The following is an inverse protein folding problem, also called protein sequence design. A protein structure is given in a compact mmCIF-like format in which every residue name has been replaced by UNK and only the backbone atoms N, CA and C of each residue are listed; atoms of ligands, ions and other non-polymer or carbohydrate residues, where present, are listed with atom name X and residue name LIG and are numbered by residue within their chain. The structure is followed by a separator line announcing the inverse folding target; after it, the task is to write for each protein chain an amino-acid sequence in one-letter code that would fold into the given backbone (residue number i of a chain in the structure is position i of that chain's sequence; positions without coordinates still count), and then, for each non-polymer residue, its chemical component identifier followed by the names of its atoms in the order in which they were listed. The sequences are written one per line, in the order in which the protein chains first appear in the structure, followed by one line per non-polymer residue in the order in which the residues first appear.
data_IF_052352661655
#
_entry.id   IF_052352661655
#
_cell.length_a   1.000
_cell.length_b   1.000
_cell.length_c   1.000
_cell.angle_alpha   90.00
_cell.angle_beta   90.00
_cell.angle_gamma   90.00
#
_symmetry.space_group_name_H-M   'P 1'
#
loop_
_entity.id
_entity.type
_entity.pdbx_description
1 polymer ?
#
# COMPACT_ATOMS: atom_id res chain seq x y z
N UNK A 1 -6.05 6.39 -21.89
CA UNK A 1 -5.04 5.23 -21.83
C UNK A 1 -5.11 4.74 -20.13
N UNK A 2 -5.58 3.60 -20.25
CA UNK A 2 -5.45 2.82 -18.63
C UNK A 2 -4.27 2.45 -18.54
N UNK A 3 -3.98 2.65 -17.04
CA UNK A 3 -2.31 2.74 -16.57
C UNK A 3 -2.97 2.21 -15.11
N UNK A 4 -2.08 0.86 -14.76
CA UNK A 4 -1.69 0.59 -13.62
C UNK A 4 0.07 0.78 -12.85
N UNK A 5 0.25 1.29 -12.02
CA UNK A 5 1.27 1.78 -11.14
C UNK A 5 1.73 1.25 -9.97
N UNK A 6 2.94 0.96 -9.39
CA UNK A 6 3.32 1.07 -8.23
C UNK A 6 4.33 1.35 -7.52
N UNK A 7 4.42 1.79 -6.24
CA UNK A 7 5.29 2.61 -5.91
C UNK A 7 5.78 1.54 -4.26
N UNK A 8 6.41 1.23 -4.06
CA UNK A 8 7.29 0.07 -2.81
C UNK A 8 8.18 0.87 -2.03
N UNK A 9 8.02 0.49 -0.79
CA UNK A 9 8.77 0.80 0.14
C UNK A 9 8.77 -0.50 1.04
N UNK A 10 10.36 -0.50 1.74
CA UNK A 10 10.70 -1.40 3.14
C UNK A 10 10.10 -0.65 4.74
N UNK A 11 9.81 -1.30 5.36
CA UNK A 11 9.42 -1.37 7.43
C UNK A 11 10.29 -1.72 8.06
N UNK A 12 10.64 -1.19 9.15
CA UNK A 12 11.45 -1.72 9.86
C UNK A 12 9.88 -2.78 10.80
N UNK A 13 10.23 -4.00 10.77
CA UNK A 13 9.53 -5.01 11.88
C UNK A 13 10.40 -5.52 13.44
N UNK A 14 9.58 -5.46 13.95
CA UNK A 14 10.14 -6.27 15.56
C UNK A 14 11.36 -7.50 15.14
N UNK A 15 12.71 -7.02 15.97
CA UNK A 15 13.32 -8.29 15.95
C UNK A 15 14.22 -8.39 14.79
N UNK A 16 14.57 -6.90 14.17
CA UNK A 16 15.40 -6.55 12.83
C UNK A 16 15.07 -6.86 11.51
N UNK A 17 14.03 -7.66 11.66
CA UNK A 17 13.24 -7.58 10.30
C UNK A 17 12.35 -6.79 9.40
N UNK A 18 12.64 -7.17 8.30
CA UNK A 18 12.01 -5.99 7.18
C UNK A 18 10.55 -6.58 6.86
N UNK A 19 9.72 -5.67 6.78
CA UNK A 19 8.43 -5.85 5.87
C UNK A 19 8.41 -4.75 4.79
N UNK A 20 7.55 -5.05 3.87
CA UNK A 20 7.27 -4.12 2.75
C UNK A 20 5.71 -3.43 2.56
N UNK A 21 5.45 -2.24 1.93
CA UNK A 21 4.33 -1.66 1.80
C UNK A 21 4.99 -1.44 0.43
N UNK A 22 3.29 -1.66 -0.08
CA UNK A 22 3.10 -1.23 -1.72
C UNK A 22 2.12 -0.24 -2.20
N UNK A 23 1.74 0.84 -2.48
CA UNK A 23 0.96 1.44 -3.67
C UNK A 23 0.69 1.31 -4.65
N UNK A 24 -0.39 0.60 -5.28
CA UNK A 24 -0.53 -0.06 -6.37
C UNK A 24 -2.10 1.32 -6.85
N UNK A 25 -1.56 1.68 -8.03
CA UNK A 25 -2.88 2.96 -7.96
C UNK A 25 -3.18 2.62 -10.02
N UNK A 26 -4.52 2.78 -10.13
CA UNK A 26 -5.23 2.46 -11.36
C UNK A 26 -6.06 3.58 -11.68
N UNK A 27 -5.53 4.18 -13.13
CA UNK A 27 -6.27 4.85 -13.67
C UNK A 27 -6.96 4.56 -15.07
N UNK A 28 -8.62 5.21 -15.13
CA UNK A 28 -9.28 4.24 -16.37
C UNK A 28 -10.47 4.35 -16.15
N UNK A 29 -11.10 4.24 -17.07
CA UNK A 29 -12.91 3.93 -17.14
C UNK A 29 -13.49 2.50 -16.64
N UNK A 30 -12.29 1.56 -17.04
CA UNK A 30 -12.87 -0.04 -16.74
C UNK A 30 -12.92 -0.05 -15.36
N UNK A 31 -13.89 -1.55 -15.14
CA UNK A 31 -14.17 -1.92 -13.52
C UNK A 31 -12.72 -2.08 -13.04
N UNK A 32 -12.35 -1.24 -12.18
CA UNK A 32 -11.25 -0.65 -11.03
C UNK A 32 -10.58 -1.79 -10.19
N UNK A 33 -11.91 -2.77 -9.83
CA UNK A 33 -11.70 -3.65 -8.52
C UNK A 33 -11.12 -4.60 -9.38
N UNK A 34 -11.75 -5.15 -10.42
CA UNK A 34 -11.31 -5.89 -11.15
C UNK A 34 -9.63 -5.70 -11.38
N UNK A 35 -9.18 -4.78 -12.32
CA UNK A 35 -7.65 -4.99 -12.15
C UNK A 35 -7.01 -5.04 -11.30
N UNK A 36 -7.35 -4.22 -10.49
CA UNK A 36 -6.26 -3.93 -9.23
C UNK A 36 -6.60 -5.44 -8.62
N UNK A 37 -7.78 -5.91 -8.09
CA UNK A 37 -7.45 -7.40 -8.26
C UNK A 37 -6.61 -8.68 -8.47
N UNK A 38 -6.46 -8.11 -9.63
CA UNK A 38 -5.81 -9.06 -10.57
C UNK A 38 -4.07 -8.69 -10.12
N UNK A 39 -3.67 -7.15 -10.36
CA UNK A 39 -2.53 -6.40 -10.01
C UNK A 39 -2.09 -7.34 -8.61
N UNK A 40 -3.24 -7.11 -7.51
CA UNK A 40 -2.18 -7.30 -6.10
C UNK A 40 -2.05 -9.34 -6.30
N UNK A 41 -2.98 -9.76 -7.60
CA UNK A 41 -2.86 -11.10 -7.08
C UNK A 41 -1.77 -11.75 -7.55
N UNK A 42 -0.94 -11.07 -8.70
CA UNK A 42 0.14 -11.21 -9.31
C UNK A 42 1.74 -10.23 -8.50
N UNK A 43 0.92 -9.40 -7.96
CA UNK A 43 2.24 -9.10 -6.77
C UNK A 43 2.96 -9.70 -5.74
N UNK A 44 1.41 -10.25 -4.95
CA UNK A 44 1.61 -10.65 -3.58
C UNK A 44 1.81 -12.62 -3.97
N UNK A 45 1.34 -12.75 -5.04
CA UNK A 45 1.25 -14.43 -5.15
C UNK A 45 0.91 -14.94 -4.17
N UNK A 46 1.76 -15.87 -3.06
CA UNK A 46 1.29 -16.51 -1.91
C UNK A 46 1.83 -16.28 -0.89
N UNK A 47 2.18 -14.79 -0.72
CA UNK A 47 2.64 -14.28 0.30
C UNK A 47 2.03 -13.99 1.37
N UNK A 48 1.72 -14.07 2.46
CA UNK A 48 1.15 -13.49 3.44
C UNK A 48 0.75 -11.69 3.99
N UNK A 49 -0.37 -11.14 3.65
CA UNK A 49 -0.46 -9.93 3.85
C UNK A 49 -1.58 -9.20 3.82
N UNK A 50 -1.70 -7.92 4.16
CA UNK A 50 -2.81 -7.23 4.87
C UNK A 50 -3.08 -6.10 3.30
N UNK A 51 -3.94 -6.31 2.95
CA UNK A 51 -4.69 -5.36 1.80
C UNK A 51 -5.87 -3.58 2.87
N UNK A 52 -5.25 -2.42 2.43
CA UNK A 52 -6.10 -1.94 2.93
C UNK A 52 -6.83 -0.61 1.64
N UNK A 53 -7.76 -0.61 1.53
CA UNK A 53 -8.47 -0.51 0.26
C UNK A 53 -9.21 1.13 0.64
N UNK A 54 -8.62 2.34 0.79
CA UNK A 54 -9.04 3.27 1.42
C UNK A 54 -9.69 3.90 -0.27
N UNK A 55 -11.06 3.85 -0.37
CA UNK A 55 -12.48 3.77 -1.02
C UNK A 55 -13.24 5.49 -0.60
N UNK A 56 -12.42 6.08 -1.50
CA UNK A 56 -12.94 7.31 -1.64
C UNK A 56 -12.43 8.44 -2.29
N UNK A 57 -13.03 8.94 -3.44
CA UNK A 57 -12.56 10.28 -4.67
C UNK A 57 -11.94 9.40 -5.95
N UNK A 58 -12.57 9.79 -6.97
CA UNK A 58 -12.47 9.66 -8.29
C UNK A 58 -11.41 8.76 -9.12
N UNK A 59 -11.15 8.07 -9.71
CA UNK A 59 -9.98 7.88 -11.00
C UNK A 59 -9.09 8.96 -10.42
N UNK A 60 -8.00 8.78 -10.18
CA UNK A 60 -7.29 7.22 -9.82
C UNK A 60 -7.41 6.39 -8.31
N UNK A 61 -8.27 5.35 -8.97
CA UNK A 61 -8.15 4.16 -7.62
C UNK A 61 -6.77 3.57 -6.66
N UNK A 62 -6.85 3.48 -5.84
CA UNK A 62 -5.77 3.30 -4.66
C UNK A 62 -5.97 1.64 -3.47
N UNK A 63 -4.68 1.46 -4.09
CA UNK A 63 -4.81 0.13 -3.06
C UNK A 63 -3.27 0.34 -2.27
N UNK A 64 -3.28 -0.17 -0.53
CA UNK A 64 -2.62 0.04 -0.18
C UNK A 64 -1.84 -1.35 0.55
N UNK A 65 -0.95 -2.30 -0.15
CA UNK A 65 -0.09 -3.52 0.18
C UNK A 65 0.48 -3.69 1.60
N UNK A 66 0.12 -3.87 2.97
CA UNK A 66 1.26 -4.17 3.79
C UNK A 66 1.69 -5.66 4.03
N UNK A 67 3.28 -6.10 3.88
CA UNK A 67 3.46 -7.53 4.86
C UNK A 67 4.35 -6.85 6.04
N UNK A 68 3.67 -7.88 6.89
CA UNK A 68 3.99 -8.11 8.21
C UNK A 68 3.91 -6.91 9.15
N UNK A 69 2.03 -6.41 9.03
CA UNK A 69 1.63 -5.56 9.69
C UNK A 69 1.67 -5.92 11.15
N UNK A 70 1.40 -6.77 11.76
CA UNK A 70 1.19 -7.35 13.17
C UNK A 70 2.67 -6.81 14.11
N UNK A 71 3.69 -7.30 13.27
CA UNK A 71 5.04 -7.22 13.81
C UNK A 71 5.69 -5.65 13.22
N UNK A 72 5.16 -4.83 12.46
CA UNK A 72 5.42 -3.36 12.32
C UNK A 72 5.75 -2.87 13.63
N UNK A 73 6.98 -1.92 13.83
CA UNK A 73 7.28 -1.16 14.99
C UNK A 73 6.42 -0.03 14.77
N UNK A 74 6.24 0.62 15.83
CA UNK A 74 5.03 1.78 15.99
C UNK A 74 5.69 2.70 16.86
N UNK A 75 5.55 3.72 17.04
CA UNK A 75 5.67 4.61 17.87
C UNK A 75 4.45 4.90 18.24
N UNK A 76 4.10 6.12 19.76
CA UNK A 76 3.24 7.20 19.70
C UNK A 76 3.45 8.28 18.99
N UNK A 77 2.14 9.05 18.49
CA UNK A 77 1.64 9.48 18.07
C UNK A 77 2.15 11.11 18.43
N UNK A 78 3.08 11.55 18.19
CA UNK A 78 3.06 13.43 18.00
C UNK A 78 2.94 14.21 17.16
N UNK A 79 2.38 14.63 17.37
CA UNK A 79 1.85 15.80 16.05
C UNK A 79 2.95 17.13 16.10
N UNK A 80 4.33 17.15 16.58
CA UNK A 80 5.51 18.08 16.70
C UNK A 80 6.34 17.42 15.88
N UNK A 81 6.74 16.08 15.97
CA UNK A 81 7.80 14.96 15.12
C UNK A 81 7.11 14.59 14.18
N UNK A 82 6.20 14.17 14.02
CA UNK A 82 5.29 13.54 13.00
C UNK A 82 4.93 14.49 11.65
N UNK A 83 4.73 15.83 11.62
CA UNK A 83 4.45 16.19 10.47
C UNK A 83 5.00 16.16 8.90
N UNK A 84 4.37 16.12 8.08
CA UNK A 84 4.55 15.70 6.42
C UNK A 84 5.68 17.03 6.80
N UNK A 85 6.99 16.92 6.40
CA UNK A 85 8.03 17.85 5.12
C UNK A 85 7.41 17.81 3.80
N UNK A 86 7.36 19.22 3.46
CA UNK A 86 7.44 19.46 2.44
C UNK A 86 8.99 20.05 1.99
N UNK A 87 8.90 18.93 0.42
CA UNK A 87 10.35 18.57 -0.18
C UNK A 87 10.33 19.37 -1.35
#
# INVERSE_FOLDING_TARGET
MEKIVIQESSIELTHGRKGQIAVIMYAGDNDPVAKLNLAVSQYVGNVGHSQFVDISMDNPWVRVIISGINEMKQEDFDPLKHKLKEW
#
